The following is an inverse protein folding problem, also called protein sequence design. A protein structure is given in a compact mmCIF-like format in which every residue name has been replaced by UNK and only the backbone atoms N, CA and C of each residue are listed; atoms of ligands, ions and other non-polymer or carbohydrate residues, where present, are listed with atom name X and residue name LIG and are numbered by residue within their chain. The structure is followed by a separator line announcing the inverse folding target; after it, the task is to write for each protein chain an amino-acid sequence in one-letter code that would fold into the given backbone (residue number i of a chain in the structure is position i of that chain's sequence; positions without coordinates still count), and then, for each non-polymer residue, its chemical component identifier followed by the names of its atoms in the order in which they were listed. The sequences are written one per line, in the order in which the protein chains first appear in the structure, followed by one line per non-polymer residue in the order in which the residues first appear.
data_IF_900649032431
#
_entry.id   IF_900649032431
#
_cell.length_a   1.000
_cell.length_b   1.000
_cell.length_c   1.000
_cell.angle_alpha   90.00
_cell.angle_beta   90.00
_cell.angle_gamma   90.00
#
_symmetry.space_group_name_H-M   'P 1'
#
loop_
_entity.id
_entity.type
_entity.pdbx_description
1 polymer ?
#
# COMPACT_ATOMS: atom_id res chain seq x y z
N UNK A 1 12.38 43.72 0.21
CA UNK A 1 11.83 42.52 -0.65
C UNK A 1 12.52 41.51 -0.69
N UNK A 2 12.51 40.70 0.11
CA UNK A 2 12.65 39.49 0.51
C UNK A 2 11.93 38.17 -0.23
N UNK A 3 12.99 38.02 -1.16
CA UNK A 3 12.42 36.37 -1.91
C UNK A 3 11.95 35.58 -1.02
N UNK A 4 11.17 34.66 -0.77
CA UNK A 4 11.67 33.38 -0.30
C UNK A 4 11.34 32.80 -1.30
N UNK A 5 12.27 31.78 -1.21
CA UNK A 5 12.90 30.61 -2.35
C UNK A 5 11.91 29.40 -1.57
N UNK A 6 10.60 29.36 -2.08
CA UNK A 6 10.71 27.65 -1.62
C UNK A 6 11.17 26.82 -2.43
N UNK A 7 12.06 26.15 -1.68
CA UNK A 7 12.84 24.95 -2.60
C UNK A 7 11.57 23.92 -2.00
N UNK A 8 11.00 23.49 -3.11
CA UNK A 8 10.19 22.31 -3.31
C UNK A 8 11.40 21.00 -3.79
N UNK A 9 11.74 20.54 -2.19
CA UNK A 9 12.43 18.95 -2.96
C UNK A 9 11.57 18.22 -3.52
N UNK A 10 11.42 18.13 -4.77
CA UNK A 10 10.74 17.44 -5.44
C UNK A 10 11.84 16.19 -5.95
N UNK A 11 11.98 15.35 -4.79
CA UNK A 11 12.43 14.09 -5.56
C UNK A 11 12.47 13.53 -6.66
N UNK A 12 13.62 13.93 -7.44
CA UNK A 12 13.82 13.60 -9.33
C UNK A 12 13.47 12.13 -9.46
N UNK A 13 12.20 11.77 -9.73
CA UNK A 13 12.40 10.95 -10.38
C UNK A 13 13.17 10.48 -11.38
N UNK A 14 14.37 9.38 -11.68
CA UNK A 14 15.09 8.79 -12.29
C UNK A 14 13.75 8.76 -13.48
N UNK A 15 14.30 9.01 -14.72
CA UNK A 15 13.75 9.05 -16.21
C UNK A 15 13.18 8.06 -16.73
N UNK A 16 13.63 6.84 -15.84
CA UNK A 16 13.15 5.70 -16.32
C UNK A 16 12.29 4.69 -15.38
N UNK A 17 11.75 5.27 -13.85
CA UNK A 17 10.92 5.32 -12.99
C UNK A 17 9.06 4.90 -13.90
N UNK A 18 8.66 3.90 -14.41
CA UNK A 18 7.72 3.55 -14.91
C UNK A 18 6.62 4.33 -13.38
N UNK A 19 5.65 5.01 -14.57
CA UNK A 19 4.13 5.63 -13.40
C UNK A 19 3.40 5.60 -14.33
N UNK A 20 2.60 4.53 -14.78
CA UNK A 20 1.70 4.06 -15.46
C UNK A 20 -0.09 3.97 -14.50
N UNK A 21 -1.05 4.07 -14.96
CA UNK A 21 -2.01 4.25 -14.85
C UNK A 21 -3.13 4.22 -15.69
N UNK A 22 -3.54 2.98 -15.78
CA UNK A 22 -4.93 2.63 -17.01
C UNK A 22 -5.92 2.82 -16.56
N UNK A 23 -6.84 3.22 -16.69
CA UNK A 23 -8.44 3.35 -16.92
C UNK A 23 -8.99 2.15 -17.68
N UNK A 24 -9.59 1.02 -17.24
CA UNK A 24 -9.76 -0.38 -17.86
C UNK A 24 -10.94 0.00 -18.36
N UNK A 25 -11.43 -0.38 -19.78
CA UNK A 25 -12.93 0.07 -20.33
C UNK A 25 -12.37 1.81 -20.96
N UNK A 26 -12.15 1.99 -20.66
CA UNK A 26 -11.87 3.61 -21.06
C UNK A 26 -10.70 3.89 -22.56
N UNK A 27 -10.96 4.42 -23.61
CA UNK A 27 -10.57 5.00 -24.48
C UNK A 27 -9.32 6.62 -24.72
N UNK A 28 -10.26 7.23 -23.84
CA UNK A 28 -9.61 8.70 -24.11
C UNK A 28 -9.12 8.83 -22.32
N UNK A 29 -7.60 9.02 -22.29
CA UNK A 29 -7.11 9.84 -21.17
C UNK A 29 -7.65 10.98 -20.29
N UNK A 30 -8.18 10.78 -18.81
CA UNK A 30 -8.45 11.05 -17.71
C UNK A 30 -6.96 11.67 -16.72
N UNK A 31 -7.01 12.86 -16.34
CA UNK A 31 -6.26 13.60 -14.99
C UNK A 31 -7.13 13.58 -13.89
N UNK A 32 -6.39 13.14 -12.82
CA UNK A 32 -7.24 13.20 -11.64
C UNK A 32 -6.80 14.21 -10.66
N UNK A 33 -7.39 14.40 -9.61
CA UNK A 33 -7.39 15.42 -8.69
C UNK A 33 -5.71 15.43 -8.07
N UNK A 34 -5.49 14.30 -7.87
CA UNK A 34 -3.81 13.95 -7.71
C UNK A 34 -2.45 14.23 -8.58
N UNK A 35 -3.67 14.83 -10.04
CA UNK A 35 -2.42 15.18 -11.06
C UNK A 35 -1.69 13.54 -11.94
N UNK A 36 -2.56 12.71 -11.19
CA UNK A 36 -2.07 11.33 -11.82
C UNK A 36 -2.82 11.39 -13.47
N UNK A 37 -2.37 11.10 -14.39
CA UNK A 37 -2.70 10.71 -15.86
C UNK A 37 -3.06 9.49 -15.99
N UNK A 38 -4.50 8.96 -16.14
CA UNK A 38 -4.97 7.51 -16.61
C UNK A 38 -4.64 7.56 -18.17
N UNK A 39 -4.53 6.42 -18.11
CA UNK A 39 -4.80 6.29 -19.79
C UNK A 39 -5.95 5.41 -20.22
N UNK A 40 -6.15 5.09 -21.27
CA UNK A 40 -7.35 3.93 -21.63
C UNK A 40 -6.35 2.73 -22.11
N UNK A 41 -7.19 1.55 -21.78
CA UNK A 41 -6.27 0.39 -21.79
C UNK A 41 -6.09 -0.31 -23.15
N UNK A 42 -6.60 0.09 -24.12
CA UNK A 42 -6.22 -0.24 -25.50
C UNK A 42 -5.03 -0.61 -25.97
N UNK A 43 -3.83 0.08 -25.89
CA UNK A 43 -2.75 -0.02 -25.37
C UNK A 43 -2.14 -1.29 -24.56
N UNK A 44 -2.68 -1.62 -24.07
CA UNK A 44 -1.91 -2.57 -23.13
C UNK A 44 -2.94 -3.99 -22.78
N UNK A 45 -3.79 -4.13 -23.78
CA UNK A 45 -4.60 -5.20 -23.43
C UNK A 45 -5.20 -5.78 -24.92
N UNK A 46 -5.31 -6.76 -25.19
CA UNK A 46 -5.90 -7.09 -26.68
C UNK A 46 -6.95 -7.73 -26.69
N UNK A 47 -7.27 -8.30 -25.23
CA UNK A 47 -8.63 -8.98 -25.35
C UNK A 47 -9.71 -8.29 -24.55
N UNK A 48 -11.05 -9.05 -24.77
CA UNK A 48 -11.96 -8.10 -23.55
C UNK A 48 -12.51 -7.19 -24.04
N UNK A 49 -14.06 -6.88 -23.30
CA UNK A 49 -15.06 -5.86 -24.05
C UNK A 49 -15.04 -4.97 -22.85
N UNK A 50 -15.13 -3.44 -22.99
CA UNK A 50 -15.35 -2.63 -22.50
C UNK A 50 -16.73 -2.46 -22.35
N UNK A 51 -16.69 -2.91 -20.47
CA UNK A 51 -18.66 -1.98 -20.14
C UNK A 51 -18.44 -1.11 -19.28
N UNK A 52 -19.42 -0.21 -19.44
CA UNK A 52 -20.26 1.07 -18.37
C UNK A 52 -20.87 0.04 -17.07
N UNK A 53 -20.23 0.80 -15.70
CA UNK A 53 -20.76 0.82 -14.55
C UNK A 53 -22.44 1.04 -14.70
N UNK A 54 -23.24 0.36 -14.06
CA UNK A 54 -25.08 0.35 -13.89
C UNK A 54 -25.21 2.23 -13.29
N UNK A 55 -25.90 3.07 -13.96
CA UNK A 55 -26.00 4.72 -14.00
C UNK A 55 -26.46 4.72 -12.34
N UNK A 56 -26.68 3.37 -12.04
CA UNK A 56 -27.29 4.05 -10.45
C UNK A 56 -26.15 4.08 -9.65
N UNK A 57 -24.92 3.75 -9.79
CA UNK A 57 -23.98 3.90 -9.06
C UNK A 57 -23.41 5.41 -9.50
N UNK A 58 -23.01 6.19 -7.99
CA UNK A 58 -22.33 7.61 -8.39
C UNK A 58 -20.87 7.09 -7.90
N UNK A 59 -19.94 6.82 -8.65
CA UNK A 59 -18.31 6.54 -8.60
C UNK A 59 -17.33 7.42 -9.51
N UNK A 60 -16.13 7.41 -9.05
CA UNK A 60 -15.68 8.49 -9.71
C UNK A 60 -15.01 7.97 -11.09
N UNK A 61 -14.77 8.52 -12.20
CA UNK A 61 -13.93 8.41 -13.52
C UNK A 61 -13.81 7.13 -13.97
N UNK A 62 -12.38 6.73 -12.73
CA UNK A 62 -11.72 5.63 -13.14
C UNK A 62 -12.35 4.45 -12.88
N UNK A 63 -13.64 4.42 -11.81
CA UNK A 63 -14.48 3.62 -11.36
C UNK A 63 -15.80 3.81 -12.67
N UNK A 64 -15.86 4.29 -13.29
CA UNK A 64 -17.10 4.08 -14.13
C UNK A 64 -17.18 2.93 -15.50
N UNK A 65 -15.99 2.68 -15.47
CA UNK A 65 -15.55 1.60 -16.47
C UNK A 65 -15.02 0.53 -16.05
N UNK A 66 -15.39 -0.49 -16.98
CA UNK A 66 -14.13 -1.88 -16.78
C UNK A 66 -14.20 -2.22 -18.03
N UNK A 67 -13.23 -3.42 -17.87
CA UNK A 67 -12.86 -4.28 -19.06
C UNK A 67 -13.12 -5.81 -18.34
N UNK A 68 -14.31 -6.62 -19.25
CA UNK A 68 -14.55 -8.10 -18.74
C UNK A 68 -13.89 -8.84 -19.93
N UNK A 69 -13.96 -10.24 -19.29
CA UNK A 69 -13.10 -10.61 -20.42
C UNK A 69 -13.99 -12.36 -20.68
N UNK A 70 -14.84 -11.85 -21.20
CA UNK A 70 -16.10 -13.69 -21.35
C UNK A 70 -16.05 -14.62 -21.84
N UNK A 71 -14.75 -14.50 -22.70
CA UNK A 71 -13.95 -16.14 -23.72
C UNK A 71 -12.57 -16.27 -22.89
N UNK A 72 -13.58 -17.64 -22.93
CA UNK A 72 -12.33 -18.78 -22.46
C UNK A 72 -10.93 -18.94 -23.02
N UNK A 73 -9.96 -18.35 -23.03
CA UNK A 73 -8.73 -18.34 -23.81
C UNK A 73 -7.70 -17.84 -23.16
N UNK A 74 -6.47 -18.78 -23.23
CA UNK A 74 -5.39 -18.92 -22.58
C UNK A 74 -4.62 -17.42 -22.38
N UNK A 75 -5.07 -16.01 -22.60
CA UNK A 75 -4.08 -15.12 -22.47
C UNK A 75 -5.46 -13.70 -22.31
N UNK A 76 -5.63 -13.34 -20.95
CA UNK A 76 -6.31 -11.92 -20.76
C UNK A 76 -5.44 -11.12 -19.99
N UNK A 77 -3.95 -11.22 -20.44
CA UNK A 77 -3.23 -9.94 -19.84
C UNK A 77 -3.23 -8.99 -20.29
N UNK A 78 -2.54 -7.82 -19.60
CA UNK A 78 -2.13 -6.56 -19.58
C UNK A 78 -0.72 -6.77 -19.32
N UNK A 79 -0.18 -6.53 -20.62
CA UNK A 79 1.23 -6.26 -21.00
C UNK A 79 1.62 -4.74 -20.21
N UNK A 80 2.86 -4.49 -19.40
CA UNK A 80 3.57 -2.86 -19.24
C UNK A 80 4.63 -3.20 -19.58
N UNK A 81 5.07 -2.29 -20.59
CA UNK A 81 6.66 -2.23 -21.13
C UNK A 81 7.16 -1.32 -19.98
N UNK A 82 8.40 -0.94 -20.77
CA UNK A 82 9.35 0.07 -20.37
C UNK A 82 10.30 0.01 -18.66
N UNK A 83 10.46 -0.85 -18.08
CA UNK A 83 10.85 -1.90 -17.02
C UNK A 83 12.37 -2.23 -17.32
N UNK A 84 13.07 -2.82 -16.04
CA UNK A 84 14.60 -3.26 -15.87
C UNK A 84 14.13 -4.19 -15.70
N UNK A 85 15.30 -5.39 -15.89
CA UNK A 85 14.98 -6.69 -15.74
C UNK A 85 15.83 -6.58 -14.02
N UNK A 86 14.87 -6.96 -12.61
CA UNK A 86 15.07 -7.04 -11.50
C UNK A 86 14.86 -5.40 -10.86
N UNK A 87 14.43 -5.01 -11.63
CA UNK A 87 12.94 -3.77 -10.81
C UNK A 87 12.18 -4.04 -10.21
N UNK A 88 12.36 -3.55 -9.03
CA UNK A 88 11.41 -3.85 -7.95
C UNK A 88 9.68 -2.91 -8.24
N UNK A 89 8.80 -3.57 -8.34
CA UNK A 89 7.47 -2.77 -8.69
C UNK A 89 6.15 -2.88 -7.89
N UNK A 90 5.84 -1.93 -7.51
CA UNK A 90 3.71 -2.32 -7.06
C UNK A 90 2.92 -2.21 -8.24
N UNK A 91 2.73 -3.22 -8.02
CA UNK A 91 1.17 -3.35 -9.04
C UNK A 91 -0.24 -3.35 -7.95
N UNK A 92 -0.97 -2.52 -8.53
CA UNK A 92 -2.72 -2.37 -7.70
C UNK A 92 -3.50 -2.86 -8.87
N UNK A 93 -4.06 -3.64 -8.85
CA UNK A 93 -5.33 -3.82 -9.43
C UNK A 93 -6.90 -3.27 -8.86
N UNK A 94 -7.57 -2.50 -9.79
CA UNK A 94 -8.80 -2.44 -8.80
C UNK A 94 -10.24 -2.72 -9.24
N UNK A 95 -10.79 -3.36 -8.68
CA UNK A 95 -12.30 -3.46 -8.80
C UNK A 95 -13.34 -3.16 -8.43
N UNK A 96 -14.13 -2.44 -9.52
CA UNK A 96 -15.61 -2.17 -8.64
C UNK A 96 -16.58 -3.08 -9.72
N UNK A 97 -17.60 -3.93 -9.82
CA UNK A 97 -18.26 -4.46 -10.41
C UNK A 97 -19.49 -3.59 -10.75
N UNK A 98 -20.24 -2.87 -10.15
CA UNK A 98 -20.88 -1.83 -10.33
C UNK A 98 -22.43 -2.16 -11.08
N UNK A 99 -22.26 -3.58 -10.91
CA UNK A 99 -24.02 -4.23 -11.61
C UNK A 99 -23.89 -4.05 -13.08
N UNK A 100 -22.60 -4.17 -13.48
CA UNK A 100 -22.57 -3.46 -15.35
C UNK A 100 -23.10 -4.65 -16.48
N UNK A 101 -23.82 -6.24 -15.87
CA UNK A 101 -24.43 -6.71 -16.66
C UNK A 101 -26.03 -7.40 -16.04
N UNK A 102 -26.34 -6.59 -14.91
CA UNK A 102 -27.24 -6.60 -14.24
C UNK A 102 -27.98 -7.77 -13.41
N UNK A 103 -26.82 -8.38 -13.26
CA UNK A 103 -26.77 -10.16 -12.16
C UNK A 103 -26.77 -9.69 -10.90
N UNK A 104 -26.13 -8.60 -10.27
CA UNK A 104 -25.84 -8.69 -8.69
C UNK A 104 -25.19 -9.43 -8.40
N UNK A 105 -23.95 -10.13 -9.30
CA UNK A 105 -23.52 -11.72 -8.46
C UNK A 105 -22.05 -11.22 -9.67
N UNK A 106 -21.18 -10.77 -8.44
CA UNK A 106 -19.72 -10.29 -8.83
C UNK A 106 -19.27 -11.59 -9.17
N UNK A 107 -18.22 -12.19 -9.68
CA UNK A 107 -17.37 -12.88 -9.88
C UNK A 107 -16.31 -13.51 -9.11
N UNK A 108 -16.08 -14.85 -8.88
CA UNK A 108 -15.01 -14.93 -8.85
C UNK A 108 -14.04 -15.42 -9.80
N UNK A 109 -12.58 -15.14 -9.64
CA UNK A 109 -11.40 -15.35 -11.08
C UNK A 109 -10.11 -15.12 -10.05
N UNK A 110 -8.96 -15.93 -11.19
CA UNK A 110 -7.28 -15.68 -10.54
C UNK A 110 -6.74 -14.43 -11.00
N UNK A 111 -5.93 -13.74 -9.81
CA UNK A 111 -5.17 -13.14 -11.08
C UNK A 111 -3.90 -13.57 -10.61
N UNK A 112 -2.97 -13.69 -12.29
CA UNK A 112 -1.70 -14.17 -12.43
C UNK A 112 -0.70 -12.67 -12.48
N UNK A 113 0.28 -12.55 -11.65
CA UNK A 113 1.46 -11.82 -11.89
C UNK A 113 2.84 -12.69 -13.01
N UNK A 114 3.19 -12.26 -14.33
CA UNK A 114 4.39 -12.82 -15.05
C UNK A 114 4.00 -14.27 -14.87
N UNK A 115 2.59 -14.84 -14.94
CA UNK A 115 2.69 -16.36 -14.79
C UNK A 115 2.31 -17.38 -13.44
N UNK A 116 2.66 -16.31 -12.60
CA UNK A 116 2.52 -17.03 -11.14
C UNK A 116 1.44 -16.36 -10.44
N UNK A 117 0.59 -17.13 -9.59
CA UNK A 117 -0.44 -17.04 -9.17
C UNK A 117 -0.33 -15.76 -7.84
N UNK A 118 -0.75 -14.73 -8.54
CA UNK A 118 -1.14 -13.87 -7.51
C UNK A 118 -1.96 -13.65 -6.13
N UNK A 119 -3.13 -14.01 -6.41
CA UNK A 119 -4.64 -14.00 -5.52
C UNK A 119 -5.50 -14.34 -6.58
N UNK A 120 -6.49 -15.11 -5.58
CA UNK A 120 -7.92 -15.62 -6.10
C UNK A 120 -8.76 -14.48 -6.06
N UNK A 121 -9.60 -13.93 -6.69
CA UNK A 121 -10.30 -12.44 -6.51
C UNK A 121 -11.76 -12.71 -6.21
N UNK A 122 -11.99 -12.41 -5.09
CA UNK A 122 -13.17 -13.00 -4.31
C UNK A 122 -14.24 -11.64 -4.16
N UNK A 123 -15.10 -11.33 -4.54
CA UNK A 123 -15.99 -9.46 -4.17
C UNK A 123 -16.78 -10.47 -3.01
N UNK A 124 -17.01 -11.35 -2.30
CA UNK A 124 -18.26 -11.82 -1.63
C UNK A 124 -18.67 -10.62 -0.30
N UNK A 125 -17.95 -9.81 -0.04
CA UNK A 125 -18.61 -8.71 0.65
C UNK A 125 -18.84 -7.13 -0.34
N UNK A 126 -19.53 -7.34 -1.22
CA UNK A 126 -19.58 -6.80 -2.21
C UNK A 126 -21.00 -5.95 -1.81
N UNK A 127 -20.58 -4.71 -1.26
CA UNK A 127 -21.97 -3.63 -0.99
C UNK A 127 -21.57 -3.21 -2.31
N UNK A 128 -23.03 -2.42 -2.49
CA UNK A 128 -23.64 -1.89 -3.92
C UNK A 128 -22.45 -0.39 -4.26
N UNK A 129 -21.63 0.11 -3.04
CA UNK A 129 -20.64 1.04 -3.70
C UNK A 129 -19.35 0.92 -3.20
N UNK A 130 -19.26 -0.48 -3.17
CA UNK A 130 -17.12 -0.68 -2.33
C UNK A 130 -16.36 -1.10 -3.64
N UNK A 131 -15.57 -0.53 -3.38
CA UNK A 131 -14.33 -1.46 -4.75
C UNK A 131 -13.67 -2.07 -3.77
N UNK A 132 -12.76 -3.01 -4.47
CA UNK A 132 -12.12 -3.84 -3.73
C UNK A 132 -10.58 -3.85 -4.53
N UNK A 133 -9.69 -3.52 -4.03
CA UNK A 133 -8.14 -3.33 -4.70
C UNK A 133 -7.18 -4.45 -4.05
N UNK A 134 -6.30 -5.28 -4.76
CA UNK A 134 -5.03 -5.54 -4.18
C UNK A 134 -3.81 -5.02 -4.43
N UNK A 135 -2.82 -5.28 -4.48
CA UNK A 135 -1.41 -4.63 -4.45
C UNK A 135 -0.49 -6.00 -4.21
N UNK A 136 0.41 -5.80 -4.81
CA UNK A 136 1.47 -6.77 -5.03
C UNK A 136 3.29 -5.64 -5.08
N UNK A 137 3.80 -6.03 -4.04
CA UNK A 137 5.03 -5.80 -4.73
C UNK A 137 6.05 -6.84 -5.05
N UNK A 138 6.62 -6.88 -6.18
CA UNK A 138 7.52 -7.79 -7.18
C UNK A 138 8.55 -7.48 -7.89
N UNK A 139 9.66 -8.33 -7.63
CA UNK A 139 11.00 -7.93 -8.47
C UNK A 139 10.35 -8.97 -10.04
N UNK A 140 10.26 -8.14 -10.92
CA UNK A 140 9.97 -8.33 -12.70
C UNK A 140 10.89 -8.98 -12.87
N UNK A 141 10.87 -9.82 -13.95
CA UNK A 141 12.68 -10.78 -14.74
C UNK A 141 12.24 -10.64 -16.06
N UNK A 142 12.27 -8.74 -16.59
CA UNK A 142 12.01 -8.65 -17.95
C UNK A 142 12.45 -7.03 -18.15
N UNK A 143 11.97 -6.99 -19.55
CA UNK A 143 11.85 -5.41 -19.58
C UNK A 143 10.05 -5.10 -20.10
N UNK A 144 9.32 -5.98 -19.67
CA UNK A 144 7.63 -6.11 -19.42
C UNK A 144 7.35 -6.69 -18.43
N UNK A 145 6.00 -6.77 -18.17
CA UNK A 145 5.34 -7.77 -17.06
C UNK A 145 3.94 -7.56 -17.01
N UNK A 146 3.36 -8.91 -17.38
CA UNK A 146 2.06 -9.00 -17.26
C UNK A 146 0.91 -9.33 -16.62
N UNK A 147 0.05 -8.89 -15.96
CA UNK A 147 -0.92 -9.06 -15.09
C UNK A 147 -2.14 -9.62 -15.92
N UNK A 148 -2.53 -11.09 -15.20
CA UNK A 148 -3.71 -11.85 -16.41
C UNK A 148 -4.73 -12.19 -15.61
N UNK A 149 -5.71 -12.35 -15.82
CA UNK A 149 -6.65 -12.43 -15.43
C UNK A 149 -7.75 -14.02 -16.11
N UNK A 150 -8.00 -14.65 -14.97
CA UNK A 150 -8.42 -16.17 -15.43
C UNK A 150 -9.25 -16.47 -14.80
N UNK A 151 -10.41 -17.00 -15.40
CA UNK A 151 -11.74 -17.57 -15.16
C UNK A 151 -11.48 -18.84 -14.90
N UNK A 152 -11.65 -19.21 -13.25
CA UNK A 152 -11.75 -20.68 -12.48
C UNK A 152 -13.09 -21.22 -12.61
N UNK A 153 -13.88 -20.70 -13.01
CA UNK A 153 -15.30 -21.82 -13.37
C UNK A 153 -15.97 -20.87 -14.29
N UNK A 154 -17.08 -21.90 -15.08
CA UNK A 154 -18.09 -21.53 -15.54
C UNK A 154 -19.12 -20.57 -15.37
N UNK A 155 -19.10 -19.00 -16.40
CA UNK A 155 -19.86 -17.85 -15.45
C UNK A 155 -19.29 -17.40 -14.98
N UNK A 156 -18.17 -17.40 -14.01
CA UNK A 156 -17.11 -16.66 -13.76
C UNK A 156 -16.49 -15.72 -14.62
N UNK A 157 -16.99 -14.53 -15.20
CA UNK A 157 -16.08 -13.96 -16.03
C UNK A 157 -15.80 -12.65 -15.19
N UNK A 158 -13.58 -13.02 -15.52
CA UNK A 158 -12.65 -11.93 -15.12
C UNK A 158 -13.34 -10.33 -15.44
N UNK A 159 -12.72 -9.39 -14.67
CA UNK A 159 -13.36 -8.14 -14.78
C UNK A 159 -12.44 -7.36 -14.38
N UNK A 160 -11.76 -5.91 -14.63
CA UNK A 160 -11.22 -4.95 -13.89
C UNK A 160 -11.36 -3.53 -14.82
N UNK A 161 -11.46 -2.52 -13.01
CA UNK A 161 -11.56 -1.18 -13.51
C UNK A 161 -10.70 -0.36 -13.69
N UNK A 162 -9.43 -0.77 -13.03
CA UNK A 162 -8.11 -0.05 -13.06
C UNK A 162 -6.81 -1.15 -12.39
N UNK A 163 -5.65 -0.08 -13.08
CA UNK A 163 -4.81 -1.08 -13.46
C UNK A 163 -3.66 0.13 -12.74
N UNK A 164 -2.99 0.17 -11.79
CA UNK A 164 -1.64 0.89 -11.54
C UNK A 164 -0.44 0.06 -11.67
N UNK A 165 0.85 0.55 -12.10
CA UNK A 165 2.42 -0.19 -11.60
C UNK A 165 3.14 1.20 -11.51
N UNK A 166 3.95 0.73 -10.06
CA UNK A 166 5.07 2.36 -9.83
C UNK A 166 6.19 1.55 -9.50
N UNK A 167 7.07 1.90 -10.29
CA UNK A 167 8.89 1.36 -9.88
C UNK A 167 9.44 2.16 -8.22
N UNK A 168 10.03 1.13 -7.89
CA UNK A 168 10.24 1.40 -6.43
C UNK A 168 11.68 1.49 -6.33
N UNK A 169 12.15 2.33 -5.21
CA UNK A 169 13.84 2.31 -4.81
C UNK A 169 14.36 0.81 -4.90
N UNK A 170 15.34 0.71 -5.40
CA UNK A 170 16.02 -0.69 -5.37
C UNK A 170 16.19 -1.35 -4.22
N UNK A 171 16.48 -0.73 -3.49
CA UNK A 171 16.61 -1.44 -1.69
C UNK A 171 15.28 -1.35 -1.09
N UNK A 172 14.33 -1.10 -1.37
CA UNK A 172 12.91 -1.09 -0.58
C UNK A 172 12.47 -2.35 -0.71
N UNK A 173 12.18 -2.86 0.59
CA UNK A 173 11.42 -4.26 0.95
C UNK A 173 12.82 -5.47 0.53
N UNK A 174 13.99 -4.92 0.58
CA UNK A 174 15.12 -5.91 0.78
C UNK A 174 15.71 -6.66 1.15
N UNK A 175 14.28 -7.08 2.14
CA UNK A 175 14.21 -8.54 2.64
C UNK A 175 14.16 -9.76 2.43
N UNK A 176 13.08 -9.37 1.12
CA UNK A 176 12.09 -10.38 0.36
C UNK A 176 12.62 -10.83 -0.69
N UNK A 177 12.72 -12.03 -0.73
CA UNK A 177 13.49 -12.61 -2.04
C UNK A 177 12.34 -12.46 -3.48
N UNK A 178 13.32 -12.56 -4.49
CA UNK A 178 12.75 -11.69 -5.56
C UNK A 178 11.59 -12.90 -6.35
N UNK A 179 11.48 -14.48 -5.81
CA UNK A 179 10.52 -15.10 -5.72
C UNK A 179 9.20 -15.36 -5.35
N UNK A 180 9.09 -14.05 -4.52
CA UNK A 180 7.89 -13.93 -3.20
C UNK A 180 7.28 -12.66 -3.62
N UNK A 181 6.05 -12.28 -3.37
CA UNK A 181 5.22 -11.04 -3.95
C UNK A 181 5.13 -10.87 -2.02
N UNK A 182 4.90 -9.38 -2.01
CA UNK A 182 4.79 -8.54 -1.14
C UNK A 182 2.65 -8.66 -1.52
N UNK A 183 2.15 -9.37 -0.19
CA UNK A 183 0.38 -9.26 -0.96
C UNK A 183 -0.01 -8.44 0.01
N UNK A 184 -1.11 -7.69 -0.47
CA UNK A 184 -2.11 -7.57 0.98
C UNK A 184 -1.70 -6.23 1.63
N UNK A 185 -1.05 -5.22 1.07
CA UNK A 185 -0.27 -4.60 1.96
C UNK A 185 -1.24 -3.51 2.61
N UNK A 186 -1.40 -3.77 4.08
CA UNK A 186 -2.12 -2.80 4.97
C UNK A 186 -0.91 -1.88 5.66
N UNK A 187 -0.98 -0.58 4.94
CA UNK A 187 -0.45 0.53 5.41
C UNK A 187 -1.15 1.34 6.14
N UNK A 188 -0.78 2.04 7.48
CA UNK A 188 -1.20 2.92 8.30
C UNK A 188 -0.94 3.79 8.38
N UNK A 189 -1.29 5.02 7.97
CA UNK A 189 -0.80 6.59 9.14
C UNK A 189 -2.01 6.49 10.17
N UNK A 190 -1.42 7.89 10.74
CA UNK A 190 -1.51 8.40 11.77
C UNK A 190 -2.23 9.82 11.33
N UNK A 191 -1.84 10.52 9.98
CA UNK A 191 -2.47 11.93 9.74
C UNK A 191 -3.84 12.02 9.45
N UNK A 192 -4.48 13.12 9.61
CA UNK A 192 -6.16 13.59 9.33
C UNK A 192 -6.53 12.82 8.02
N UNK A 193 -5.56 12.85 7.05
CA UNK A 193 -6.20 11.96 6.02
C UNK A 193 -5.23 10.88 5.44
N UNK A 194 -5.69 10.28 4.40
CA UNK A 194 -5.03 9.08 3.32
C UNK A 194 -4.04 9.90 3.12
N UNK A 195 -2.71 9.11 2.85
CA UNK A 195 -1.16 9.65 2.02
C UNK A 195 -1.27 9.03 0.67
N UNK A 196 -1.29 9.71 -0.09
CA UNK A 196 -0.66 9.05 -1.53
C UNK A 196 -0.01 10.02 -2.46
N UNK A 197 0.11 9.84 -3.63
CA UNK A 197 0.66 10.72 -4.46
C UNK A 197 -0.12 11.81 -4.21
N UNK A 198 0.96 13.76 -4.34
CA UNK A 198 2.11 13.56 -4.21
C UNK A 198 3.28 13.27 -3.00
N UNK A 199 2.42 13.36 -2.39
CA UNK A 199 3.16 13.03 -0.53
C UNK A 199 4.06 11.98 -0.91
N UNK A 200 3.51 10.89 -1.34
CA UNK A 200 4.26 9.50 -1.48
C UNK A 200 4.82 9.54 -3.14
N UNK A 201 5.83 9.29 -3.17
CA UNK A 201 6.09 9.63 -4.47
C UNK A 201 6.15 8.34 -5.70
N UNK A 202 6.26 7.12 -4.46
CA UNK A 202 5.77 5.99 -4.79
C UNK A 202 4.30 5.62 -5.07
N UNK A 203 3.24 6.67 -4.54
CA UNK A 203 1.64 6.37 -4.92
C UNK A 203 1.46 5.01 -4.31
N UNK A 204 2.01 5.08 -2.99
CA UNK A 204 1.50 3.63 -1.85
C UNK A 204 0.15 4.60 -1.63
N UNK A 205 -0.63 3.46 -1.01
CA UNK A 205 -1.98 3.93 -0.62
C UNK A 205 -2.30 4.19 1.34
N UNK A 206 -1.44 4.81 2.16
CA UNK A 206 -1.88 4.82 3.77
C UNK A 206 -2.99 5.30 4.19
N UNK A 207 -3.37 4.17 4.32
CA UNK A 207 -4.83 4.37 5.47
C UNK A 207 -4.76 5.19 6.69
N UNK A 208 -5.65 5.97 6.73
CA UNK A 208 -5.49 6.91 7.88
C UNK A 208 -6.13 5.98 8.96
N UNK A 209 -5.63 6.00 10.14
CA UNK A 209 -6.38 5.32 11.49
C UNK A 209 -6.34 6.17 12.48
N UNK A 210 -7.76 6.26 13.56
CA UNK A 210 -8.03 7.75 14.04
C UNK A 210 -7.42 7.01 16.03
N UNK A 211 -7.09 8.26 16.38
CA UNK A 211 -6.99 7.48 17.69
C UNK A 211 -8.09 7.34 18.72
N UNK A 212 -8.11 6.54 18.89
CA UNK A 212 -9.29 5.95 20.12
C UNK A 212 -8.73 6.83 21.30
N UNK A 213 -10.06 6.47 22.44
CA UNK A 213 -10.13 7.13 24.03
C UNK A 213 -8.63 7.01 25.25
N UNK A 214 -7.99 6.15 24.33
CA UNK A 214 -6.86 5.99 25.47
C UNK A 214 -5.31 6.29 24.52
N UNK A 215 -5.43 7.00 23.77
CA UNK A 215 -4.53 7.36 22.97
C UNK A 215 -4.61 8.96 22.12
N UNK A 216 -3.99 9.82 21.65
CA UNK A 216 -3.59 11.30 20.89
C UNK A 216 -2.45 10.63 19.95
N UNK A 217 -2.81 11.51 18.85
CA UNK A 217 -2.17 11.62 17.86
C UNK A 217 -1.51 13.68 18.05
N UNK A 218 -0.40 12.61 18.12
CA UNK A 218 1.13 13.95 17.96
C UNK A 218 1.94 14.06 16.59
N UNK A 219 1.93 15.73 16.76
CA UNK A 219 1.85 16.33 15.33
C UNK A 219 3.42 16.99 15.43
N UNK A 220 4.30 16.99 14.19
CA UNK A 220 5.84 17.37 13.74
C UNK A 220 5.25 18.32 12.96
N UNK A 221 5.87 19.45 13.17
CA UNK A 221 6.10 20.46 12.03
C UNK A 221 7.31 20.28 11.43
N UNK A 222 8.31 19.72 12.08
CA UNK A 222 9.72 19.10 11.77
C UNK A 222 9.67 19.04 10.39
N UNK A 223 10.52 19.33 9.85
CA UNK A 223 10.92 18.44 8.20
C UNK A 223 11.80 17.19 9.31
N UNK A 224 11.22 16.15 8.03
CA UNK A 224 11.71 14.73 8.56
C UNK A 224 12.79 13.95 7.71
N UNK A 225 13.88 13.73 7.55
CA UNK A 225 14.87 12.94 6.84
C UNK A 225 14.40 11.37 6.53
N UNK A 226 14.20 11.18 5.42
CA UNK A 226 13.60 10.16 5.22
C UNK A 226 14.43 9.13 4.38
N UNK A 227 15.63 9.83 4.08
CA UNK A 227 16.75 9.37 3.40
C UNK A 227 17.45 8.04 4.07
N UNK A 228 17.32 7.67 5.30
CA UNK A 228 18.40 7.29 6.37
C UNK A 228 17.32 5.43 6.34
N UNK A 229 16.00 6.06 5.68
CA UNK A 229 15.01 4.54 5.76
C UNK A 229 15.19 3.78 4.03
N UNK A 230 15.11 2.50 4.60
CA UNK A 230 14.87 1.67 3.46
C UNK A 230 13.54 1.57 2.34
N UNK A 231 13.03 1.81 3.19
CA UNK A 231 11.07 2.06 2.34
C UNK A 231 10.69 3.53 2.35
N UNK A 232 11.79 4.15 2.74
CA UNK A 232 11.17 5.81 2.52
C UNK A 232 9.87 6.43 2.61
N UNK A 233 9.15 6.18 3.66
CA UNK A 233 7.87 6.60 3.85
C UNK A 233 7.40 8.21 3.70
N UNK A 234 6.71 8.51 3.07
CA UNK A 234 6.19 10.08 3.12
C UNK A 234 6.78 10.83 4.22
N UNK A 235 6.87 11.91 4.20
CA UNK A 235 7.36 12.89 5.40
C UNK A 235 5.71 13.56 6.40
N UNK A 236 4.48 13.11 5.46
CA UNK A 236 3.85 13.52 5.58
C UNK A 236 3.28 12.61 6.43
N UNK A 237 3.00 11.23 6.56
CA UNK A 237 3.21 9.97 7.42
C UNK A 237 3.66 10.26 8.80
N UNK A 238 4.96 10.44 8.75
CA UNK A 238 6.01 10.69 9.63
C UNK A 238 5.94 11.98 10.37
N UNK A 239 5.38 12.63 9.91
CA UNK A 239 4.93 14.04 10.98
C UNK A 239 3.68 13.98 11.83
N UNK A 240 2.97 12.88 11.51
CA UNK A 240 1.88 12.71 12.45
C UNK A 240 2.27 10.79 13.27
N UNK A 241 2.29 10.82 14.64
CA UNK A 241 2.31 9.57 15.33
C UNK A 241 1.24 9.08 16.56
N UNK A 242 0.94 8.26 16.51
CA UNK A 242 -0.22 7.66 17.29
C UNK A 242 0.92 7.12 18.82
N UNK A 243 0.75 8.11 20.28
CA UNK A 243 1.15 7.94 21.00
C UNK A 243 -0.20 7.85 22.41
N UNK A 244 -0.03 6.59 22.96
CA UNK A 244 -0.92 6.52 24.23
C UNK A 244 -0.63 7.43 24.99
N UNK A 245 -1.71 7.26 26.31
CA UNK A 245 -1.33 8.77 27.26
C UNK A 245 -0.95 8.17 28.65
N UNK A 246 -0.04 7.05 28.68
CA UNK A 246 0.72 6.30 29.57
C UNK A 246 1.64 5.80 29.19
N UNK A 247 2.77 5.71 29.93
CA UNK A 247 3.55 4.23 29.47
C UNK A 247 3.37 2.77 29.94
N UNK A 248 2.17 2.75 30.77
CA UNK A 248 1.53 1.48 30.95
C UNK A 248 0.77 0.86 29.97
N UNK A 249 0.93 2.00 28.74
CA UNK A 249 -0.43 0.93 27.85
C UNK A 249 0.93 1.01 26.32
N UNK A 250 0.22 0.59 25.27
CA UNK A 250 1.05 0.58 24.27
C UNK A 250 -0.11 0.02 22.99
N UNK A 251 0.50 0.51 21.73
CA UNK A 251 -0.52 0.66 20.18
C UNK A 251 0.18 -1.11 20.15
N UNK A 252 -1.31 -1.36 19.47
CA UNK A 252 -1.26 -2.32 18.96
C UNK A 252 -1.78 -2.43 17.41
N UNK A 253 -1.01 -2.84 16.71
CA UNK A 253 -0.78 -2.70 15.39
C UNK A 253 -2.51 -3.67 14.65
N UNK A 254 -3.10 -2.93 13.51
CA UNK A 254 -4.31 -3.47 13.20
C UNK A 254 -3.76 -4.01 12.15
N UNK A 255 -3.84 -5.30 11.88
CA UNK A 255 -2.53 -6.01 10.89
C UNK A 255 -3.44 -6.76 9.78
N UNK A 256 -4.88 -6.83 9.83
CA UNK A 256 -5.49 -7.15 9.05
C UNK A 256 -5.37 -8.70 8.36
N UNK A 257 -4.04 -9.25 8.67
CA UNK A 257 -4.17 -10.79 8.71
C UNK A 257 -5.16 -11.52 8.42
N UNK A 258 -5.03 -12.26 7.64
CA UNK A 258 -6.12 -13.45 7.44
C UNK A 258 -5.85 -14.18 8.41
N UNK A 259 -6.73 -15.61 8.98
CA UNK A 259 -7.48 -16.24 9.86
C UNK A 259 -6.22 -17.30 9.55
N UNK A 260 -5.85 -17.82 8.71
CA UNK A 260 -4.43 -18.38 8.11
C UNK A 260 -3.17 -18.55 8.57
N UNK A 261 -2.36 -18.93 8.92
CA UNK A 261 -1.24 -19.26 9.48
C UNK A 261 -0.21 -19.16 8.09
N UNK A 262 0.19 -17.83 8.08
CA UNK A 262 1.70 -17.63 6.85
C UNK A 262 2.59 -16.92 7.04
N UNK A 263 3.98 -16.47 6.31
CA UNK A 263 5.08 -15.99 6.27
C UNK A 263 4.14 -14.59 6.29
N UNK A 264 5.36 -13.54 6.91
CA UNK A 264 4.27 -11.97 7.33
C UNK A 264 6.28 -11.17 7.04
N UNK A 265 5.35 -9.86 6.44
CA UNK A 265 6.51 -8.70 6.58
C UNK A 265 5.66 -7.55 6.96
N UNK A 266 6.09 -6.82 8.09
CA UNK A 266 6.11 -6.09 9.05
C UNK A 266 6.79 -4.79 9.05
N UNK A 267 6.25 -3.69 8.22
CA UNK A 267 7.40 -3.13 8.64
C UNK A 267 7.00 -1.40 9.57
N UNK A 268 7.56 -1.10 10.99
CA UNK A 268 6.98 -0.08 11.82
C UNK A 268 8.53 1.44 11.29
N UNK A 269 7.71 2.39 11.62
CA UNK A 269 8.14 3.55 10.98
C UNK A 269 8.23 4.58 12.80
N UNK A 270 9.55 4.60 13.09
CA UNK A 270 9.21 5.59 14.37
C UNK A 270 10.31 7.02 13.93
N UNK A 271 10.03 7.94 14.34
CA UNK A 271 10.16 9.73 14.54
C UNK A 271 9.52 9.94 15.79
N UNK A 272 10.71 11.02 16.41
CA UNK A 272 10.02 11.80 17.28
C UNK A 272 9.50 12.99 16.92
N UNK A 273 8.40 13.09 17.32
CA UNK A 273 7.33 14.40 16.63
C UNK A 273 7.79 15.94 17.94
N UNK A 274 8.67 15.47 18.76
CA UNK A 274 8.95 16.78 19.66
C UNK A 274 10.47 16.91 19.83
N UNK A 275 11.22 17.97 19.94
CA UNK A 275 12.43 17.61 20.64
C UNK A 275 12.82 17.75 21.74
N UNK A 276 12.89 16.42 22.40
CA UNK A 276 13.02 16.00 23.79
C UNK A 276 14.05 16.74 24.71
N UNK A 277 13.83 17.04 25.88
CA UNK A 277 14.77 17.57 27.11
C UNK A 277 15.88 16.63 27.64
N UNK A 278 16.95 16.93 27.99
CA UNK A 278 17.56 15.78 28.95
C UNK A 278 17.40 15.04 29.76
N UNK A 279 15.64 15.52 30.43
CA UNK A 279 15.01 14.88 31.47
C UNK A 279 14.31 13.77 30.58
N UNK A 280 14.11 13.89 29.17
CA UNK A 280 12.75 13.34 28.71
C UNK A 280 13.42 12.26 28.02
N UNK A 281 13.24 11.09 28.09
CA UNK A 281 13.15 9.88 27.52
C UNK A 281 12.03 8.99 26.76
N UNK A 282 11.90 9.00 25.35
CA UNK A 282 11.31 7.89 24.83
C UNK A 282 12.05 6.87 24.81
N UNK A 283 11.67 5.48 25.01
CA UNK A 283 12.11 4.23 24.94
C UNK A 283 11.76 3.16 25.12
N UNK A 284 11.61 2.48 23.86
CA UNK A 284 10.57 1.85 23.11
C UNK A 284 10.76 0.42 22.54
N UNK A 285 10.25 -0.91 23.36
CA UNK A 285 10.15 -1.92 23.37
C UNK A 285 9.19 -2.94 21.94
N UNK A 286 9.33 -3.52 21.41
CA UNK A 286 8.55 -4.19 19.75
C UNK A 286 8.19 -5.42 20.60
N UNK A 287 6.80 -6.30 20.50
CA UNK A 287 6.82 -7.69 21.14
C UNK A 287 5.90 -8.35 19.72
N UNK A 288 6.36 -9.47 19.69
CA UNK A 288 5.39 -10.58 18.86
C UNK A 288 5.03 -11.78 20.17
N UNK A 289 3.65 -11.59 20.18
CA UNK A 289 2.88 -12.42 21.12
C UNK A 289 3.92 -12.25 22.56
N UNK A 290 3.94 -10.87 22.95
CA UNK A 290 4.03 -10.64 24.30
C UNK A 290 5.94 -10.79 24.39
N UNK A 291 6.40 -11.67 23.26
CA UNK A 291 8.15 -11.90 23.44
C UNK A 291 8.76 -10.54 22.70
N UNK A 292 9.92 -9.53 23.17
CA UNK A 292 10.66 -8.86 22.93
C UNK A 292 11.31 -9.25 21.47
N UNK A 293 11.02 -8.14 20.39
CA UNK A 293 11.53 -8.91 19.26
C UNK A 293 12.85 -8.25 18.98
N UNK A 294 13.69 -7.31 19.53
CA UNK A 294 14.87 -6.82 19.92
C UNK A 294 14.97 -5.78 20.74
N UNK A 295 16.42 -4.97 20.53
CA UNK A 295 16.98 -4.61 22.30
C UNK A 295 16.41 -3.07 21.84
N UNK A 296 15.34 -2.57 22.94
CA UNK A 296 14.68 -1.02 22.69
C UNK A 296 15.18 -0.39 22.26
N UNK A 297 14.18 0.41 20.77
CA UNK A 297 14.69 1.52 20.42
C UNK A 297 14.31 3.15 21.01
N UNK A 298 15.47 3.92 20.62
CA UNK A 298 15.06 5.54 20.81
C UNK A 298 14.34 5.96 19.64
N UNK A 299 13.43 6.42 19.60
CA UNK A 299 13.21 7.34 17.92
C UNK A 299 14.16 8.67 17.56
N UNK A 300 14.46 8.53 16.90
CA UNK A 300 15.45 10.22 16.30
C UNK A 300 14.26 11.10 16.11
N UNK A 301 14.80 12.22 15.87
CA UNK A 301 14.20 13.62 16.09
C UNK A 301 15.12 14.37 14.82
N UNK A 302 13.98 14.47 13.85
CA UNK A 302 14.10 14.86 12.89
C UNK A 302 14.83 13.70 11.38
N UNK A 303 14.78 12.50 12.08
CA UNK A 303 15.07 11.49 10.84
C UNK A 303 14.35 10.31 11.52
N UNK A 304 14.05 9.05 10.87
CA UNK A 304 13.36 8.14 10.50
C UNK A 304 14.48 6.62 11.23
N UNK A 305 13.94 6.06 12.37
CA UNK A 305 13.98 4.71 12.71
C UNK A 305 13.18 3.79 12.16
N UNK A 306 13.27 3.08 10.71
CA UNK A 306 12.74 2.33 10.21
C UNK A 306 12.89 1.07 10.99
N UNK A 307 12.05 -0.71 11.44
CA UNK A 307 12.17 -1.41 11.98
C UNK A 307 11.17 -1.97 11.14
N UNK A 308 11.99 -3.38 10.07
CA UNK A 308 11.74 -4.53 9.28
C UNK A 308 11.66 -5.73 10.27
N UNK A 309 10.35 -6.49 10.13
CA UNK A 309 10.43 -7.66 11.00
C UNK A 309 10.31 -8.78 9.80
N UNK A 310 11.02 -9.69 9.70
CA UNK A 310 11.02 -10.36 8.63
C UNK A 310 11.30 -11.99 9.60
N UNK A 311 11.12 -13.20 8.28
CA UNK A 311 11.04 -14.64 9.31
C UNK A 311 9.92 -14.81 10.38
N UNK A 312 8.69 -13.95 10.34
CA UNK A 312 7.82 -14.61 11.08
C UNK A 312 6.78 -15.04 10.13
N UNK A 313 6.22 -16.31 11.16
CA UNK A 313 4.95 -17.04 10.76
C UNK A 313 3.83 -16.27 11.94
N UNK A 314 3.12 -15.50 11.13
CA UNK A 314 1.70 -14.92 11.69
C UNK A 314 0.39 -15.23 10.96
N UNK A 315 -0.45 -15.02 12.04
CA UNK A 315 -2.04 -15.05 11.68
C UNK A 315 -2.91 -13.98 11.93
N UNK A 316 -4.37 -13.60 11.76
CA UNK A 316 -5.15 -12.83 12.76
C UNK A 316 -4.53 -13.02 14.37
N UNK A 317 -4.50 -13.89 14.86
CA UNK A 317 -3.90 -13.99 16.12
C UNK A 317 -3.09 -13.56 17.02
N UNK A 318 -2.16 -13.20 16.03
CA UNK A 318 -0.22 -12.81 16.01
C UNK A 318 -0.49 -11.66 16.36
N UNK A 319 -0.02 -10.83 17.67
CA UNK A 319 -0.24 -9.30 18.30
C UNK A 319 1.13 -8.92 18.07
N UNK A 320 1.21 -7.87 17.38
CA UNK A 320 2.56 -7.10 17.02
C UNK A 320 1.80 -5.43 17.80
N UNK A 321 3.33 -5.65 18.93
CA UNK A 321 2.76 -3.95 20.04
C UNK A 321 3.92 -4.10 19.83
N UNK A 322 4.08 -2.09 20.75
CA UNK A 322 4.90 -1.80 21.40
C UNK A 322 4.53 -1.06 22.53
N UNK A 323 5.41 -1.07 23.34
CA UNK A 323 5.68 -0.60 24.72
C UNK A 323 6.80 0.34 25.40
N UNK A 324 6.34 1.42 25.83
CA UNK A 324 7.07 2.36 26.63
C UNK A 324 8.20 0.73 27.91
N UNK A 325 9.57 0.86 27.89
CA UNK A 325 10.62 0.56 28.43
C UNK A 325 10.58 1.12 30.32
N UNK A 326 10.86 0.55 31.16
CA UNK A 326 10.86 1.09 32.12
C UNK A 326 11.49 2.07 32.89
N UNK A 327 12.56 2.51 31.83
CA UNK A 327 13.55 3.78 32.03
C UNK A 327 12.75 5.07 31.14
N UNK A 328 12.00 4.52 30.42
CA UNK A 328 10.86 5.44 29.43
C UNK A 328 10.37 6.69 30.45
N UNK A 329 10.58 7.68 29.95
CA UNK A 329 9.45 8.47 30.60
C UNK A 329 8.45 9.21 29.71
N UNK A 330 8.46 8.52 28.66
CA UNK A 330 7.02 9.55 28.03
C UNK A 330 6.91 8.01 27.41
N UNK A 331 4.95 7.91 27.60
CA UNK A 331 4.49 6.84 26.41
C UNK A 331 5.45 6.52 25.21
N UNK A 332 4.91 4.94 24.59
CA UNK A 332 5.54 4.67 23.63
C UNK A 332 4.78 5.50 22.26
N UNK A 333 4.91 5.64 21.11
CA UNK A 333 4.83 6.05 19.96
C UNK A 333 5.25 5.31 19.03
N UNK A 334 3.95 5.44 17.69
CA UNK A 334 4.90 4.67 16.63
C UNK A 334 4.14 5.73 15.46
N UNK A 335 4.69 6.42 14.46
CA UNK A 335 3.84 6.72 13.45
C UNK A 335 3.41 6.26 12.08
N UNK A 336 4.05 5.48 12.10
CA UNK A 336 3.44 4.35 10.96
C UNK A 336 3.93 2.99 10.60
N UNK A 337 3.28 2.12 10.06
CA UNK A 337 3.48 0.53 9.72
C UNK A 337 3.13 0.19 8.52
N UNK A 338 3.84 -1.09 7.87
CA UNK A 338 3.20 -1.42 7.04
C UNK A 338 3.04 -2.92 6.79
N UNK A 339 2.07 -3.37 6.49
CA UNK A 339 1.74 -5.31 7.09
C UNK A 339 1.62 -5.97 5.39
N UNK A 340 2.40 -6.66 5.55
CA UNK A 340 2.48 -7.80 3.82
C UNK A 340 2.10 -9.34 4.46
N UNK A 341 1.80 -9.89 3.77
CA UNK A 341 1.74 -11.58 3.32
C UNK A 341 2.60 -11.82 2.23
N UNK A 342 3.84 -13.01 2.47
CA UNK A 342 4.57 -13.17 1.69
C UNK A 342 4.17 -14.69 1.04
#
# INVERSE_FOLDING_TARGET
LLVLVLSAVLGSKPSFAAFVSIDCGASDPYTDENQITWAGDDGYVQSGESQQVDQLYSVGHVLSTLRVFPTSGNSNCYTIGGLQNGERVLVRATFFYGNYDGQNSPPTFDLYFDGNLWITMTLSNYTENTYVFTEAIYIVSGTATSICLAQTMPNQIPFISSLELRSLGPNMYGHVGAKYFLSGANRATFAKQSVRYPDDPYDRLWTNYAAGQSAEILTSDAAIDVSTSEDQPPQAVLQNAYATTSTSLGPMLDTELPAGVGSVYVVMYFSEVTRLDSTQKRSIQIYIDNNPYLDPIIPPYGSVLEVSITNVVASLSTRFSVQATPDSSLPPLINAYEVYTI
#
